data_IF_685449044696
#
_entry.id   IF_685449044696
#
_cell.length_a   1.000
_cell.length_b   1.000
_cell.length_c   1.000
_cell.angle_alpha   90.00
_cell.angle_beta   90.00
_cell.angle_gamma   90.00
#
_symmetry.space_group_name_H-M   'P 1'
#
loop_
_entity.id
_entity.type
_entity.pdbx_description
1 polymer ?
#
# COMPACT_ATOMS: atom_id res chain seq x y z
N UNK A 1 22.78 18.76 -12.44
CA UNK A 1 23.61 17.55 -12.11
C UNK A 1 22.90 17.30 -10.86
N UNK A 2 22.22 16.79 -10.61
CA UNK A 2 20.96 16.46 -9.79
C UNK A 2 21.93 16.03 -8.50
N UNK A 3 21.99 16.91 -7.12
CA UNK A 3 22.62 16.04 -6.38
C UNK A 3 21.86 14.59 -5.66
N UNK A 4 23.30 13.80 -5.85
CA UNK A 4 23.24 12.64 -5.29
C UNK A 4 22.69 12.56 -3.67
N UNK A 5 21.21 12.94 -3.86
CA UNK A 5 20.42 12.84 -1.96
C UNK A 5 20.92 11.14 -1.81
N UNK A 6 21.53 11.35 -0.48
CA UNK A 6 21.84 10.00 0.30
C UNK A 6 20.94 9.14 0.52
N UNK A 7 20.79 8.37 -0.31
CA UNK A 7 19.48 6.86 -0.07
C UNK A 7 19.53 6.47 1.02
N UNK A 8 18.79 6.39 2.03
CA UNK A 8 19.36 6.13 3.83
C UNK A 8 18.38 5.12 3.54
N UNK A 9 17.62 4.20 3.36
CA UNK A 9 16.83 3.21 3.30
C UNK A 9 16.06 2.98 2.26
N UNK A 10 15.45 1.79 1.51
CA UNK A 10 14.43 1.41 0.87
C UNK A 10 13.42 0.25 1.02
N UNK A 11 12.45 0.43 1.50
CA UNK A 11 11.19 -0.38 1.78
C UNK A 11 10.51 -1.17 0.96
N UNK A 12 10.55 -1.92 1.03
CA UNK A 12 9.34 -2.99 -0.07
C UNK A 12 8.34 -4.07 0.54
N UNK A 13 7.58 -4.01 -0.13
CA UNK A 13 6.24 -4.78 0.49
C UNK A 13 6.18 -6.21 0.67
N UNK A 14 6.47 -7.29 1.68
CA UNK A 14 6.56 -8.17 1.54
C UNK A 14 5.26 -9.01 1.17
N UNK A 15 5.59 -9.49 -0.38
CA UNK A 15 4.13 -10.22 -1.07
C UNK A 15 3.51 -11.03 -0.38
N UNK A 16 4.40 -12.21 0.15
CA UNK A 16 3.98 -13.45 1.01
C UNK A 16 2.44 -12.84 1.76
N UNK A 17 2.60 -11.87 2.54
CA UNK A 17 1.59 -11.45 3.49
C UNK A 17 0.40 -10.82 2.90
N UNK A 18 0.53 -9.93 1.87
CA UNK A 18 -0.33 -9.26 0.97
C UNK A 18 -1.48 -10.66 0.10
N UNK A 19 -0.41 -11.90 -0.24
CA UNK A 19 -1.48 -12.82 -0.86
C UNK A 19 -2.53 -13.05 -0.37
N UNK A 20 -2.87 -13.48 0.61
CA UNK A 20 -4.26 -13.76 1.80
C UNK A 20 -5.16 -13.09 1.39
N UNK A 21 -5.09 -11.46 1.92
CA UNK A 21 -6.33 -10.74 1.95
C UNK A 21 -6.41 -10.28 0.50
N UNK A 22 -5.24 -10.37 -0.87
CA UNK A 22 -5.73 -10.29 -2.29
C UNK A 22 -6.84 -11.45 -2.37
N UNK A 23 -6.51 -12.93 -2.47
CA UNK A 23 -7.26 -13.89 -2.51
C UNK A 23 -8.93 -13.87 -2.02
N UNK A 24 -8.57 -13.51 -0.78
CA UNK A 24 -9.99 -13.49 -0.14
C UNK A 24 -10.77 -12.34 -0.78
N UNK A 25 -9.99 -10.80 -1.04
CA UNK A 25 -10.88 -9.92 -1.53
C UNK A 25 -11.47 -10.28 -3.28
N UNK A 26 -10.05 -10.88 -3.52
CA UNK A 26 -10.68 -11.33 -4.85
C UNK A 26 -11.77 -12.57 -5.50
N UNK A 27 -12.02 -13.51 -4.51
CA UNK A 27 -13.64 -14.39 -4.06
C UNK A 27 -13.99 -14.02 -4.12
N UNK A 28 -14.26 -12.96 -3.36
CA UNK A 28 -15.32 -12.03 -2.64
C UNK A 28 -15.84 -11.78 -4.30
N UNK A 29 -15.07 -10.82 -4.81
CA UNK A 29 -15.44 -9.76 -6.08
C UNK A 29 -15.81 -10.97 -7.07
N UNK A 30 -15.13 -11.88 -7.37
CA UNK A 30 -15.33 -12.94 -8.88
C UNK A 30 -16.55 -13.90 -7.97
N UNK A 31 -16.84 -14.14 -6.92
CA UNK A 31 -18.53 -15.00 -6.58
C UNK A 31 -19.63 -13.78 -6.82
N UNK A 32 -19.54 -12.44 -6.42
CA UNK A 32 -20.65 -11.42 -6.84
C UNK A 32 -21.09 -11.35 -8.63
N UNK A 33 -19.81 -11.29 -8.95
CA UNK A 33 -19.98 -11.31 -10.50
C UNK A 33 -19.99 -12.34 -10.88
N UNK A 34 -19.80 -13.43 -10.78
CA UNK A 34 -19.95 -14.91 -11.67
C UNK A 34 -21.57 -15.29 -10.93
N UNK A 35 -22.23 -15.31 -9.81
CA UNK A 35 -23.56 -15.29 -9.47
C UNK A 35 -24.31 -14.54 -10.19
N UNK A 36 -23.93 -13.09 -10.52
CA UNK A 36 -24.98 -12.07 -11.50
C UNK A 36 -25.05 -12.67 -12.62
N UNK A 37 -23.89 -12.76 -13.46
CA UNK A 37 -23.68 -13.63 -14.59
C UNK A 37 -24.86 -14.80 -14.46
N UNK A 38 -24.39 -16.01 -13.88
CA UNK A 38 -25.29 -16.86 -13.63
C UNK A 38 -26.62 -16.98 -13.73
N UNK A 39 -27.22 -16.31 -12.95
CA UNK A 39 -28.74 -15.47 -12.23
C UNK A 39 -29.74 -14.56 -13.77
N UNK A 40 -28.82 -14.00 -14.77
CA UNK A 40 -29.03 -13.15 -15.91
C UNK A 40 -29.21 -14.03 -16.50
N UNK A 41 -28.16 -14.63 -17.09
CA UNK A 41 -28.09 -15.76 -18.02
C UNK A 41 -28.89 -16.57 -17.91
N UNK A 42 -29.52 -17.43 -17.05
CA UNK A 42 -29.68 -18.45 -16.60
C UNK A 42 -29.05 -19.73 -16.63
N UNK A 43 -27.67 -19.38 -17.09
CA UNK A 43 -26.99 -20.60 -17.82
C UNK A 43 -25.43 -20.57 -16.47
N UNK A 44 -25.60 -21.43 -15.48
CA UNK A 44 -24.36 -21.44 -14.65
C UNK A 44 -23.13 -21.65 -14.76
N UNK A 45 -23.16 -22.42 -16.69
CA UNK A 45 -21.64 -22.42 -17.06
C UNK A 45 -21.21 -21.11 -17.31
N UNK A 46 -21.99 -20.36 -17.96
CA UNK A 46 -21.47 -18.34 -17.71
C UNK A 46 -21.01 -17.91 -16.81
N UNK A 47 -21.74 -17.78 -15.50
CA UNK A 47 -21.20 -17.50 -14.24
C UNK A 47 -19.98 -18.50 -14.09
N UNK A 48 -19.84 -19.20 -14.27
CA UNK A 48 -18.45 -19.96 -13.51
C UNK A 48 -17.72 -19.54 -14.19
N UNK A 49 -17.87 -19.50 -16.03
CA UNK A 49 -16.66 -18.76 -16.47
C UNK A 49 -16.18 -17.27 -16.06
N UNK A 50 -17.35 -16.62 -15.64
CA UNK A 50 -16.85 -15.25 -15.37
C UNK A 50 -16.17 -15.35 -13.67
N UNK A 51 -16.43 -16.09 -13.10
CA UNK A 51 -15.60 -16.24 -11.58
C UNK A 51 -14.79 -16.16 -11.56
N UNK A 52 -14.09 -17.51 -12.82
CA UNK A 52 -12.34 -17.44 -13.02
C UNK A 52 -11.93 -16.13 -13.50
N UNK A 53 -12.44 -15.89 -14.62
CA UNK A 53 -11.77 -14.92 -15.03
C UNK A 53 -11.72 -13.77 -14.55
N UNK A 54 -12.71 -13.23 -13.75
CA UNK A 54 -12.49 -12.13 -12.65
C UNK A 54 -11.25 -12.56 -11.83
N UNK A 55 -11.72 -13.72 -10.74
CA UNK A 55 -10.99 -13.74 -9.92
C UNK A 55 -9.37 -13.90 -10.22
N UNK A 56 -8.94 -14.40 -11.32
CA UNK A 56 -7.61 -14.65 -12.35
C UNK A 56 -6.94 -13.26 -12.52
N UNK A 57 -8.16 -12.27 -13.39
CA UNK A 57 -7.22 -11.02 -13.29
C UNK A 57 -7.26 -10.44 -12.10
N UNK A 58 -8.23 -10.35 -11.40
CA UNK A 58 -8.27 -9.62 -9.94
C UNK A 58 -7.05 -9.42 -9.01
N UNK A 59 -6.32 -10.90 -8.70
CA UNK A 59 -5.22 -11.77 -8.32
C UNK A 59 -4.16 -10.85 -9.14
N UNK A 60 -4.18 -11.11 -10.30
CA UNK A 60 -2.59 -10.95 -11.13
C UNK A 60 -2.59 -9.26 -10.80
N UNK A 61 -3.41 -8.37 -11.17
CA UNK A 61 -3.73 -7.23 -11.52
C UNK A 61 -2.93 -6.43 -9.59
N UNK A 62 -3.33 -7.08 -8.87
CA UNK A 62 -3.07 -7.00 -7.48
C UNK A 62 -1.79 -7.45 -7.15
N UNK A 63 -1.39 -8.50 -7.52
CA UNK A 63 -0.26 -8.91 -6.99
C UNK A 63 1.24 -7.88 -8.00
N UNK A 64 0.75 -7.75 -9.62
CA UNK A 64 1.18 -6.95 -10.10
C UNK A 64 1.73 -5.46 -9.87
N UNK A 65 0.62 -4.84 -8.90
CA UNK A 65 0.91 -3.41 -8.56
C UNK A 65 1.80 -3.38 -6.93
N UNK A 66 1.89 -4.14 -6.66
CA UNK A 66 2.15 -4.83 -5.33
C UNK A 66 4.05 -4.97 -5.72
N UNK A 67 4.09 -5.31 -6.71
CA UNK A 67 5.50 -6.12 -7.03
C UNK A 67 5.96 -5.03 -7.92
N UNK A 68 5.53 -3.51 -8.02
CA UNK A 68 5.77 -2.28 -8.83
C UNK A 68 6.10 -1.39 -7.54
N UNK A 69 5.46 -1.41 -6.00
CA UNK A 69 5.47 -0.71 -5.19
C UNK A 69 6.88 -0.34 -4.70
N UNK A 70 7.56 0.71 -4.13
CA UNK A 70 9.03 0.66 -3.60
C UNK A 70 8.89 2.16 -3.11
N UNK A 71 9.76 2.01 -1.89
CA UNK A 71 9.51 3.07 -1.16
C UNK A 71 10.92 3.62 -0.45
N UNK A 72 11.15 5.06 -1.21
CA UNK A 72 12.77 5.25 -1.07
C UNK A 72 12.40 6.25 0.05
N UNK A 73 13.12 6.43 1.15
CA UNK A 73 14.26 7.28 1.93
C UNK A 73 15.20 7.94 1.44
N UNK A 74 14.87 9.31 1.56
CA UNK A 74 15.98 10.58 1.54
C UNK A 74 16.13 11.14 3.28
N UNK A 75 17.46 12.04 3.05
CA UNK A 75 17.60 12.59 4.17
C UNK A 75 16.40 13.96 3.91
N UNK A 76 16.05 14.15 3.36
CA UNK A 76 15.11 15.37 3.39
C UNK A 76 13.57 15.04 2.85
N UNK A 77 13.30 14.08 2.51
CA UNK A 77 12.03 13.54 1.40
C UNK A 77 11.90 12.19 1.23
N UNK A 78 10.85 11.59 1.73
CA UNK A 78 10.36 10.34 1.04
C UNK A 78 9.53 10.25 -0.26
N UNK A 79 10.33 9.08 -1.34
CA UNK A 79 9.63 9.00 -2.74
C UNK A 79 8.96 7.46 -2.55
N UNK A 80 7.60 7.68 -3.20
CA UNK A 80 6.80 6.80 -3.14
C UNK A 80 6.65 5.92 -4.77
N UNK A 81 6.94 4.96 -4.71
CA UNK A 81 6.95 4.81 -6.72
C UNK A 81 5.23 3.42 -6.08
N UNK A 82 4.07 3.90 -6.70
CA UNK A 82 3.05 2.79 -6.97
C UNK A 82 3.10 2.87 -8.39
N UNK A 83 2.59 1.63 -8.89
CA UNK A 83 1.73 1.06 -10.27
C UNK A 83 2.50 0.59 -11.17
N UNK A 84 1.93 -0.85 -11.77
CA UNK A 84 2.71 -1.11 -12.81
C UNK A 84 2.03 -0.81 -14.16
N UNK A 85 0.96 -0.96 -14.57
CA UNK A 85 0.57 -0.14 -15.63
C UNK A 85 0.30 1.65 -15.92
N UNK A 86 0.40 2.39 -14.66
CA UNK A 86 0.27 3.73 -14.31
C UNK A 86 1.66 4.07 -13.36
N UNK A 87 2.70 3.98 -13.77
CA UNK A 87 3.47 4.86 -12.53
C UNK A 87 3.03 5.84 -11.86
N UNK A 88 3.05 5.71 -10.83
CA UNK A 88 2.35 7.06 -9.50
C UNK A 88 4.15 7.46 -8.96
N UNK A 89 4.00 8.29 -9.42
CA UNK A 89 5.69 8.94 -8.29
C UNK A 89 5.07 10.04 -7.13
N UNK A 90 5.20 9.71 -6.21
CA UNK A 90 4.76 10.98 -4.94
C UNK A 90 5.75 11.12 -4.20
N UNK A 91 6.41 12.31 -4.27
CA UNK A 91 7.59 13.26 -3.06
C UNK A 91 6.84 13.95 -2.62
N UNK A 92 7.26 13.34 -0.88
CA UNK A 92 6.72 14.05 -0.21
C UNK A 92 8.15 14.21 0.91
N UNK A 93 8.30 15.56 1.32
CA UNK A 93 8.84 16.23 2.25
C UNK A 93 8.98 16.13 3.64
N UNK A 94 9.47 15.53 4.93
CA UNK A 94 8.99 15.45 6.18
C UNK A 94 8.75 16.34 6.67
N UNK A 95 9.03 18.31 6.23
CA UNK A 95 8.13 19.27 6.88
C UNK A 95 6.54 19.50 6.34
N UNK A 96 6.02 18.77 5.48
CA UNK A 96 4.92 18.63 5.08
C UNK A 96 3.98 17.20 5.91
N UNK A 97 4.80 16.22 6.38
CA UNK A 97 4.41 15.42 7.57
C UNK A 97 3.91 15.70 8.61
N UNK A 98 2.60 15.82 9.31
CA UNK A 98 2.39 15.87 10.58
C UNK A 98 2.11 14.96 11.36
N UNK A 99 2.20 13.76 11.14
CA UNK A 99 1.82 12.42 12.03
C UNK A 99 2.22 11.54 11.26
N UNK A 100 2.64 10.56 11.67
CA UNK A 100 3.17 9.32 11.59
C UNK A 100 2.73 8.18 12.53
N UNK A 101 1.91 7.35 11.89
CA UNK A 101 1.00 6.06 12.35
C UNK A 101 1.24 4.67 12.18
N UNK A 102 1.28 3.57 12.92
CA UNK A 102 2.21 2.44 12.73
C UNK A 102 0.26 1.51 12.83
N UNK A 103 0.04 0.77 11.92
CA UNK A 103 -1.11 0.57 11.83
C UNK A 103 -0.80 -1.13 11.74
N UNK A 104 -1.64 -2.28 12.10
CA UNK A 104 -1.47 -3.50 12.18
C UNK A 104 -2.81 -4.38 12.56
N UNK A 105 -3.52 -4.53 11.59
CA UNK A 105 -4.27 -5.59 11.06
C UNK A 105 -4.41 -6.88 10.79
N UNK A 106 -5.19 -7.50 11.46
CA UNK A 106 -5.13 -9.20 11.78
C UNK A 106 -4.31 -9.85 11.14
N UNK A 107 -4.05 -10.21 9.66
CA UNK A 107 -3.20 -10.16 9.14
C UNK A 107 -1.84 -9.63 9.30
N UNK A 108 -1.58 -8.48 9.48
CA UNK A 108 -0.16 -8.12 9.79
C UNK A 108 0.73 -8.87 11.59
N UNK A 109 -0.66 -8.82 12.11
CA UNK A 109 0.05 -9.52 13.51
C UNK A 109 0.17 -11.35 13.12
N UNK A 110 -0.50 -11.79 12.84
CA UNK A 110 -0.12 -12.88 11.79
C UNK A 110 0.87 -13.40 11.61
N UNK A 111 1.95 -12.33 10.58
CA UNK A 111 2.41 -12.58 9.74
C UNK A 111 3.93 -11.62 10.42
N UNK A 112 3.49 -11.07 11.30
CA UNK A 112 4.98 -10.20 11.98
C UNK A 112 4.97 -8.91 10.70
N UNK A 113 3.95 -8.35 10.51
CA UNK A 113 4.52 -7.73 9.17
C UNK A 113 3.31 -6.23 9.91
N UNK A 114 3.79 -4.76 9.54
CA UNK A 114 2.94 -4.14 9.58
C UNK A 114 2.58 -2.85 8.80
N UNK A 115 1.55 -1.89 8.65
CA UNK A 115 1.60 -0.48 7.81
C UNK A 115 2.04 0.74 8.46
N UNK A 116 3.25 1.71 8.10
CA UNK A 116 3.10 2.91 8.47
C UNK A 116 2.85 3.64 7.46
N UNK A 117 1.46 4.51 8.14
CA UNK A 117 1.00 5.99 7.14
C UNK A 117 1.45 7.21 7.65
N UNK A 118 1.68 7.92 6.55
CA UNK A 118 2.29 9.45 6.82
C UNK A 118 1.19 10.28 6.30
N UNK A 119 0.96 11.17 7.56
CA UNK A 119 0.19 12.26 7.07
C UNK A 119 0.44 13.41 7.09
N UNK A 120 0.18 13.88 5.89
CA UNK A 120 0.24 15.35 5.20
C UNK A 120 -0.59 16.41 5.48
N UNK A 121 0.45 17.68 5.73
CA UNK A 121 -0.57 18.86 5.92
C UNK A 121 -1.47 19.09 4.63
N UNK A 122 -2.73 19.21 5.19
CA UNK A 122 -3.50 19.69 3.93
C UNK A 122 -4.27 18.96 3.27
N UNK A 123 -4.09 17.46 3.91
CA UNK A 123 -5.02 16.27 3.31
C UNK A 123 -5.66 15.20 4.68
N UNK A 124 -7.02 15.72 5.28
CA UNK A 124 -7.74 14.93 5.47
C UNK A 124 -8.19 13.36 5.39
N UNK A 125 -6.83 12.71 5.05
CA UNK A 125 -7.84 11.64 4.56
C UNK A 125 -8.21 10.42 6.06
N UNK A 126 -9.69 9.79 4.96
CA UNK A 126 -10.54 9.06 6.07
C UNK A 126 -9.68 7.85 6.63
N UNK A 127 -9.72 7.70 8.15
CA UNK A 127 -8.83 6.12 8.71
C UNK A 127 -9.11 5.43 8.18
N UNK A 128 -10.30 5.12 7.22
CA UNK A 128 -10.24 3.19 6.19
C UNK A 128 -9.70 3.42 5.23
N UNK A 129 -8.82 3.95 4.53
CA UNK A 129 -8.67 3.48 2.86
C UNK A 129 -7.15 3.05 3.21
N UNK A 130 -6.88 1.96 2.46
CA UNK A 130 -6.07 0.93 2.61
C UNK A 130 -5.27 1.78 1.32
N UNK A 131 -5.54 2.49 0.56
CA UNK A 131 -5.65 3.27 -0.30
C UNK A 131 -4.86 4.52 -0.08
N UNK A 132 -3.89 5.01 -0.75
CA UNK A 132 -3.00 6.30 -0.95
C UNK A 132 -4.29 7.05 -1.61
N UNK A 133 -5.05 7.30 -1.59
CA UNK A 133 -6.43 8.16 -2.32
C UNK A 133 -6.76 8.96 -1.39
N UNK A 134 -6.22 8.98 -0.56
CA UNK A 134 -6.86 10.07 0.70
C UNK A 134 -5.64 10.36 1.48
N UNK A 135 -4.99 11.41 1.17
CA UNK A 135 -3.80 12.87 2.06
C UNK A 135 -3.12 12.05 2.64
N UNK A 136 -3.00 10.78 2.86
CA UNK A 136 -1.54 10.04 3.67
C UNK A 136 -0.78 9.38 2.67
N UNK A 137 0.34 9.08 3.30
CA UNK A 137 0.95 7.56 1.83
C UNK A 137 0.81 6.59 2.99
N UNK A 138 1.08 5.40 2.65
CA UNK A 138 0.40 4.39 3.30
C UNK A 138 1.58 3.10 2.59
N UNK A 139 2.43 2.80 3.77
CA UNK A 139 3.48 1.84 2.97
C UNK A 139 3.42 0.52 4.14
N UNK A 140 2.92 -0.96 3.07
CA UNK A 140 1.99 -1.46 3.62
C UNK A 140 2.93 -2.62 3.16
N UNK A 141 2.66 -3.82 4.59
CA UNK A 141 3.53 -4.86 4.73
C UNK A 141 5.25 -4.67 4.43
N UNK A 142 5.39 -4.09 5.65
CA UNK A 142 6.64 -3.60 6.30
C UNK A 142 6.46 -4.71 7.22
N UNK A 143 8.25 -5.30 6.65
CA UNK A 143 9.23 -6.62 7.97
C UNK A 143 9.82 -5.61 8.94
N UNK A 144 9.39 -6.13 10.31
CA UNK A 144 10.25 -5.28 11.61
C UNK A 144 9.52 -4.15 11.54
N UNK A 145 8.24 -3.99 11.81
CA UNK A 145 7.27 -2.77 11.47
C UNK A 145 7.87 -2.02 12.66
N UNK A 146 8.04 -2.10 13.92
CA UNK A 146 8.81 -1.03 14.92
C UNK A 146 9.69 -0.60 14.66
N UNK A 147 10.46 -1.60 14.08
CA UNK A 147 11.78 -0.59 13.88
C UNK A 147 12.19 0.50 13.09
N UNK A 148 11.28 -0.26 11.97
CA UNK A 148 11.15 0.78 10.91
C UNK A 148 10.34 2.15 11.33
N UNK A 149 9.29 1.79 12.13
CA UNK A 149 8.42 3.28 12.54
C UNK A 149 9.13 4.14 13.41
N UNK A 150 10.16 3.44 13.71
CA UNK A 150 11.41 4.30 15.04
C UNK A 150 11.99 5.63 13.87
N UNK A 151 12.57 4.38 13.13
CA UNK A 151 13.65 5.39 12.22
C UNK A 151 12.91 6.29 11.54
N UNK A 152 11.86 5.91 11.00
CA UNK A 152 10.95 7.05 10.30
C UNK A 152 10.39 8.07 11.27
N UNK A 153 10.21 8.12 12.67
CA UNK A 153 9.74 8.51 13.24
C UNK A 153 10.96 9.80 13.66
N UNK A 154 12.04 9.17 14.02
CA UNK A 154 13.43 9.70 14.70
C UNK A 154 13.27 10.78 13.20
N UNK A 155 13.75 10.20 12.33
CA UNK A 155 13.98 11.14 10.98
C UNK A 155 13.27 12.24 10.72
N UNK A 156 11.72 12.10 10.86
CA UNK A 156 10.79 13.08 11.12
C UNK A 156 11.11 13.99 12.24
N UNK A 157 11.24 13.86 13.22
CA UNK A 157 11.43 14.35 14.45
C UNK A 157 12.65 15.20 14.41
N UNK A 158 13.92 15.02 13.79
CA UNK A 158 15.20 15.73 13.56
C UNK A 158 14.82 16.55 12.58
N UNK A 159 14.03 16.80 11.66
CA UNK A 159 13.66 17.70 10.60
C UNK A 159 12.98 18.57 10.97
N UNK A 160 11.65 18.55 12.44
CA UNK A 160 10.88 19.52 12.96
C UNK A 160 11.85 19.99 14.03
N UNK A 161 12.48 19.48 14.18
CA UNK A 161 13.73 20.51 15.42
C UNK A 161 14.73 21.22 14.76
N UNK A 162 15.03 20.99 13.50
CA UNK A 162 15.70 22.18 12.83
C UNK A 162 14.61 23.23 12.04
N UNK A 163 13.94 23.33 12.08
CA UNK A 163 12.89 24.16 11.68
C UNK A 163 12.04 25.29 12.83
N UNK A 164 12.39 24.83 13.93
CA UNK A 164 12.47 25.54 15.28
C UNK A 164 13.36 26.41 15.75
#
# INVERSE_FOLDING_TARGET
MEKSEKLLFELRPQMAVAIIPIIIGALITSTIFGVGVGLFTRQLVYGLLVFFMIGFFSIFFRLMNLRARRYLFYENKAEFYEGFINIIQRTVRYTKVTDCLLIRTLWDRMFGTGTIRLVTAGHDGGYNNRTSVGGGIVIQYINNPDQNYKIVEELLRKHDDKIR
#
